data_IF_319034518613
#
_entry.id   IF_319034518613
#
_cell.length_a   1.000
_cell.length_b   1.000
_cell.length_c   1.000
_cell.angle_alpha   90.00
_cell.angle_beta   90.00
_cell.angle_gamma   90.00
#
_symmetry.space_group_name_H-M   'P 1'
#
loop_
_entity.id
_entity.type
_entity.pdbx_description
1 polymer ?
#
# COMPACT_ATOMS: atom_id res chain seq x y z
N UNK A 1 -5.16 -30.92 -7.35
CA UNK A 1 -4.52 -30.47 -6.79
C UNK A 1 -4.79 -29.99 -5.94
N UNK A 2 -5.00 -29.71 -4.85
CA UNK A 2 -5.03 -29.03 -3.62
C UNK A 2 -4.23 -27.53 -3.87
N UNK A 3 -3.98 -27.48 -4.97
CA UNK A 3 -2.82 -26.50 -4.81
C UNK A 3 -3.68 -25.35 -4.99
N UNK A 4 -4.65 -24.56 -5.43
CA UNK A 4 -5.75 -23.91 -4.63
C UNK A 4 -5.95 -23.71 -3.30
N UNK A 5 -5.68 -24.60 -2.23
CA UNK A 5 -5.45 -24.98 -0.60
C UNK A 5 -4.25 -23.94 -0.08
N UNK A 6 -3.32 -23.89 -0.73
CA UNK A 6 -2.51 -23.05 -0.36
C UNK A 6 -2.31 -21.64 -0.24
N UNK A 7 -0.84 -21.04 0.44
CA UNK A 7 -1.02 -19.94 0.81
C UNK A 7 -1.15 -18.93 -0.77
N UNK A 8 -1.75 -17.56 -1.02
CA UNK A 8 -1.30 -17.33 -1.86
C UNK A 8 -0.57 -16.86 -2.24
N UNK A 9 0.19 -17.14 -3.43
CA UNK A 9 0.69 -16.63 -4.34
C UNK A 9 1.05 -14.86 -4.30
N UNK A 10 2.97 -14.71 -4.13
CA UNK A 10 3.17 -13.15 -4.28
C UNK A 10 2.10 -12.72 -5.32
N UNK A 11 1.80 -12.72 -6.45
CA UNK A 11 0.94 -12.04 -7.48
C UNK A 11 -0.09 -11.61 -7.26
N UNK A 12 -0.96 -13.13 -6.25
CA UNK A 12 -2.50 -12.75 -5.82
C UNK A 12 -2.43 -11.50 -5.02
N UNK A 13 -1.30 -11.73 -3.95
CA UNK A 13 -1.37 -10.33 -2.57
C UNK A 13 -0.94 -9.47 -3.43
N UNK A 14 -0.33 -9.05 -4.67
CA UNK A 14 0.04 -7.69 -4.69
C UNK A 14 -1.30 -7.44 -5.61
N UNK A 15 -1.91 -8.35 -6.13
CA UNK A 15 -2.99 -7.79 -7.23
C UNK A 15 -4.03 -7.27 -6.46
N UNK A 16 -4.32 -8.34 -5.32
CA UNK A 16 -5.41 -7.61 -4.08
C UNK A 16 -4.96 -6.44 -3.73
N UNK A 17 -3.72 -6.13 -3.08
CA UNK A 17 -3.32 -4.74 -2.70
C UNK A 17 -3.72 -3.65 -3.58
N UNK A 18 -3.00 -3.70 -4.90
CA UNK A 18 -3.70 -2.93 -5.94
C UNK A 18 -4.51 -2.50 -6.34
N UNK A 19 -5.86 -3.44 -6.21
CA UNK A 19 -7.06 -3.52 -6.34
C UNK A 19 -7.62 -2.24 -5.56
N UNK A 20 -7.25 -2.71 -4.20
CA UNK A 20 -7.90 -1.91 -3.02
C UNK A 20 -7.75 -0.73 -2.99
N UNK A 21 -5.95 -0.24 -3.13
CA UNK A 21 -5.97 0.84 -2.93
C UNK A 21 -6.58 1.50 -4.34
N UNK A 22 -6.60 1.18 -5.38
CA UNK A 22 -7.32 1.79 -6.85
C UNK A 22 -8.53 2.20 -6.53
N UNK A 23 -9.48 0.95 -5.47
CA UNK A 23 -10.81 1.03 -5.38
C UNK A 23 -11.64 2.57 -4.66
N UNK A 24 -10.15 2.26 -3.43
CA UNK A 24 -10.54 3.33 -2.11
C UNK A 24 -10.06 4.71 -3.24
N UNK A 25 -8.82 4.95 -3.27
CA UNK A 25 -8.25 6.16 -3.52
C UNK A 25 -9.10 6.74 -5.17
N UNK A 26 -9.44 5.82 -6.06
CA UNK A 26 -9.61 6.34 -7.58
C UNK A 26 -8.55 7.34 -8.04
N UNK A 27 -8.82 8.65 -8.20
CA UNK A 27 -8.52 9.51 -9.23
C UNK A 27 -7.03 10.22 -8.20
N UNK A 28 -6.97 9.70 -6.82
CA UNK A 28 -6.04 10.19 -6.45
C UNK A 28 -4.82 9.22 -6.12
N UNK A 29 -4.72 7.64 -6.92
CA UNK A 29 -3.64 7.53 -6.63
C UNK A 29 -3.15 7.30 -8.24
N UNK A 30 -2.15 6.46 -8.20
CA UNK A 30 -1.57 6.65 -10.00
C UNK A 30 -0.26 6.24 -9.71
N UNK A 31 0.43 5.59 -10.65
CA UNK A 31 1.95 5.54 -10.78
C UNK A 31 2.69 4.27 -10.18
N UNK A 32 1.83 3.05 -9.85
CA UNK A 32 1.93 1.62 -9.51
C UNK A 32 2.82 0.87 -10.30
N UNK A 33 4.24 0.72 -9.20
CA UNK A 33 5.21 -0.33 -9.92
C UNK A 33 5.39 -1.12 -8.97
N UNK A 34 5.80 -2.65 -8.86
CA UNK A 34 5.56 -3.66 -8.14
C UNK A 34 7.27 -4.08 -8.60
N UNK A 35 7.55 -4.09 -7.23
CA UNK A 35 9.64 -4.59 -7.65
C UNK A 35 9.61 -5.01 -6.07
N UNK A 36 10.75 -5.78 -6.19
CA UNK A 36 11.36 -6.90 -5.28
C UNK A 36 10.62 -8.01 -5.12
N UNK A 37 10.26 -8.55 -6.29
CA UNK A 37 9.17 -9.73 -6.13
C UNK A 37 10.16 -11.09 -5.40
N UNK A 38 9.60 -11.50 -4.73
CA UNK A 38 10.15 -13.05 -4.44
C UNK A 38 9.37 -14.10 -4.06
N UNK A 39 9.06 -15.11 -4.21
CA UNK A 39 7.99 -16.08 -3.83
C UNK A 39 8.12 -17.28 -2.80
N UNK A 40 9.99 -17.36 -3.01
CA UNK A 40 10.88 -18.66 -3.03
C UNK A 40 11.92 -17.86 -1.70
N UNK A 41 12.24 -18.62 -0.84
CA UNK A 41 11.94 -18.93 -0.01
C UNK A 41 9.70 -18.75 0.67
N UNK A 42 9.54 -17.66 0.71
CA UNK A 42 8.48 -16.95 1.33
C UNK A 42 8.30 -15.29 0.31
N UNK A 43 6.77 -15.12 -0.06
CA UNK A 43 6.69 -14.09 -0.73
C UNK A 43 7.43 -12.85 -0.28
N UNK A 44 7.61 -11.86 -0.55
CA UNK A 44 8.20 -10.66 -0.10
C UNK A 44 8.15 -10.02 -2.00
N UNK A 45 7.33 -8.40 -1.61
CA UNK A 45 7.35 -7.38 -2.28
C UNK A 45 7.42 -6.02 -2.27
N UNK A 46 7.48 -5.30 -2.89
CA UNK A 46 6.80 -3.64 -2.68
C UNK A 46 6.26 -3.40 -3.66
N UNK A 47 5.78 -2.27 -3.41
CA UNK A 47 4.48 -1.53 -4.31
C UNK A 47 4.49 -0.23 -4.18
N UNK A 48 5.43 0.44 -5.24
CA UNK A 48 5.31 2.33 -5.00
C UNK A 48 4.53 2.90 -5.68
N UNK A 49 3.97 3.68 -5.61
CA UNK A 49 3.03 4.71 -6.02
C UNK A 49 2.85 6.11 -5.57
N UNK A 50 1.99 7.14 -6.24
CA UNK A 50 1.64 8.26 -5.87
C UNK A 50 0.13 8.31 -5.17
N UNK A 51 -0.13 9.32 -3.83
CA UNK A 51 -1.20 10.26 -3.89
C UNK A 51 -1.15 10.90 -3.35
N UNK A 52 -2.30 11.25 -4.34
CA UNK A 52 -2.66 13.08 -3.77
C UNK A 52 -2.07 13.95 -4.95
N UNK A 53 -1.14 13.18 -5.97
CA UNK A 53 -0.25 13.95 -6.34
C UNK A 53 0.96 14.55 -5.84
N UNK A 54 0.81 14.48 -4.03
CA UNK A 54 1.78 14.90 -3.30
C UNK A 54 3.10 14.33 -2.82
N UNK A 55 2.52 12.74 -2.42
CA UNK A 55 3.67 12.00 -1.89
C UNK A 55 3.78 10.54 -2.47
N UNK A 56 5.04 9.98 -2.64
CA UNK A 56 5.44 8.65 -3.04
C UNK A 56 5.47 7.96 -1.95
N UNK A 57 4.92 6.76 -2.29
CA UNK A 57 4.22 5.95 -0.88
C UNK A 57 4.97 4.26 -1.46
N UNK A 58 5.60 3.67 -0.49
CA UNK A 58 5.76 2.59 -1.05
C UNK A 58 5.14 1.80 0.51
N UNK A 59 4.37 0.27 -0.39
CA UNK A 59 4.21 -0.46 0.67
C UNK A 59 5.03 -1.95 0.45
N UNK A 60 5.15 -2.67 1.68
CA UNK A 60 6.26 -3.57 2.03
C UNK A 60 5.35 -4.55 2.53
N UNK A 61 5.72 -5.95 1.91
CA UNK A 61 4.78 -6.79 2.15
C UNK A 61 6.19 -8.19 2.46
N UNK A 62 6.44 -8.78 3.52
CA UNK A 62 7.27 -9.58 4.04
C UNK A 62 6.90 -10.90 4.95
N UNK A 63 6.35 -12.13 4.24
CA UNK A 63 6.17 -13.05 4.55
C UNK A 63 4.98 -12.91 5.79
N UNK A 64 4.13 -12.01 5.24
CA UNK A 64 2.85 -11.61 6.00
C UNK A 64 2.59 -10.38 6.87
N UNK A 65 3.57 -9.26 7.30
CA UNK A 65 3.80 -8.37 7.99
C UNK A 65 3.96 -7.48 6.71
N UNK A 66 2.91 -6.55 7.21
CA UNK A 66 2.57 -5.33 6.24
C UNK A 66 3.07 -3.55 6.47
N UNK A 67 3.55 -2.74 5.58
CA UNK A 67 3.31 -1.59 6.06
C UNK A 67 3.47 -0.86 5.08
N UNK A 68 3.25 0.69 5.45
CA UNK A 68 3.11 1.89 4.51
C UNK A 68 4.25 2.74 4.84
N UNK A 69 5.21 3.17 3.80
CA UNK A 69 6.13 4.35 4.41
C UNK A 69 5.83 5.15 3.60
N UNK A 70 6.22 6.99 3.53
CA UNK A 70 6.18 7.86 2.78
C UNK A 70 7.50 8.43 2.20
N UNK A 71 8.47 8.03 0.82
CA UNK A 71 9.76 8.49 0.40
C UNK A 71 9.37 9.76 0.79
N UNK A 72 10.93 10.42 1.06
CA UNK A 72 10.90 11.47 1.56
C UNK A 72 12.98 11.49 0.55
N UNK A 73 13.49 11.98 -0.23
CA UNK A 73 14.46 12.26 -0.84
C UNK A 73 14.84 10.19 -0.23
N UNK A 74 16.38 10.38 0.45
CA UNK A 74 16.91 9.32 0.33
C UNK A 74 16.25 8.51 1.78
N UNK A 75 15.35 9.21 2.76
CA UNK A 75 14.84 8.42 3.50
C UNK A 75 12.98 7.96 3.47
N UNK A 76 12.40 7.29 4.25
CA UNK A 76 11.27 6.67 4.04
C UNK A 76 11.16 6.86 5.78
N UNK A 77 9.66 7.78 5.93
CA UNK A 77 8.89 7.72 7.44
C UNK A 77 7.87 6.49 7.16
N UNK A 78 8.26 5.60 7.84
CA UNK A 78 7.19 4.61 8.74
C UNK A 78 5.75 5.25 8.91
N UNK A 79 4.79 4.52 8.27
CA UNK A 79 3.25 5.13 9.01
C UNK A 79 2.74 4.06 9.54
N UNK A 80 1.86 4.74 10.85
CA UNK A 80 1.53 3.70 11.94
C UNK A 80 -0.19 2.65 10.87
N UNK A 81 -0.39 1.73 11.15
CA UNK A 81 -1.05 1.12 11.42
C UNK A 81 -1.81 -0.04 12.29
N UNK A 82 -3.23 -0.34 11.97
CA UNK A 82 -3.96 -1.08 13.06
C UNK A 82 -3.61 -3.00 13.04
N UNK A 83 -2.76 -3.03 11.77
CA UNK A 83 -2.88 -4.40 11.06
C UNK A 83 -1.93 -4.84 10.42
N UNK A 84 -0.43 -4.62 11.11
CA UNK A 84 0.42 -5.58 10.90
C UNK A 84 0.79 -6.66 10.51
N UNK A 85 -0.36 -7.70 9.79
CA UNK A 85 -0.26 -9.00 9.94
C UNK A 85 -1.28 -8.55 8.86
N UNK A 86 -0.99 -9.55 7.70
CA UNK A 86 -1.81 -9.11 6.32
C UNK A 86 -2.86 -10.45 6.41
N UNK A 87 -2.95 -12.02 7.16
CA UNK A 87 -3.44 -12.79 7.09
C UNK A 87 -5.35 -12.71 7.78
N UNK A 88 -5.32 -11.52 9.01
CA UNK A 88 -6.48 -11.15 9.26
C UNK A 88 -7.06 -9.38 9.00
N UNK A 89 -6.23 -9.04 7.67
CA UNK A 89 -6.30 -7.65 7.02
C UNK A 89 -7.88 -7.32 6.54
N UNK A 90 -8.18 -5.81 6.85
CA UNK A 90 -8.96 -5.92 6.55
C UNK A 90 -8.23 -4.54 5.53
N UNK A 91 -8.72 -4.60 4.50
CA UNK A 91 -8.24 -3.83 3.40
C UNK A 91 -8.62 -2.32 3.00
N UNK A 92 -9.87 -2.11 3.88
CA UNK A 92 -10.84 -0.96 3.61
C UNK A 92 -10.17 -0.03 4.75
N UNK A 93 -10.13 -0.57 5.68
CA UNK A 93 -9.72 -0.34 6.79
C UNK A 93 -8.05 0.21 6.74
N UNK A 94 -7.42 -1.01 6.45
CA UNK A 94 -5.71 -0.50 5.95
C UNK A 94 -5.84 0.66 5.10
N UNK A 95 -6.71 0.91 3.93
CA UNK A 95 -6.78 2.64 2.81
C UNK A 95 -6.81 3.00 4.03
N UNK A 96 -7.80 3.25 5.23
CA UNK A 96 -8.22 4.28 5.38
C UNK A 96 -7.69 4.92 6.38
N UNK A 97 -6.43 4.18 7.41
CA UNK A 97 -5.48 4.65 7.79
C UNK A 97 -4.45 4.94 7.09
N UNK A 98 -3.87 4.50 6.17
CA UNK A 98 -3.33 4.85 5.09
C UNK A 98 -3.15 6.55 4.83
N UNK A 99 -5.11 6.61 4.36
CA UNK A 99 -5.34 8.00 4.19
C UNK A 99 -4.99 9.14 5.20
N UNK A 100 -5.73 8.52 6.32
CA UNK A 100 -5.48 9.48 7.05
C UNK A 100 -4.32 10.21 7.37
N UNK A 101 -3.13 9.00 7.37
CA UNK A 101 -2.17 9.60 7.63
C UNK A 101 -1.27 10.71 6.79
N UNK A 102 -1.36 10.19 5.46
CA UNK A 102 -1.43 11.04 4.34
C UNK A 102 -2.14 12.07 4.33
N UNK A 103 -2.85 12.32 4.66
CA UNK A 103 -3.71 13.61 4.25
C UNK A 103 -3.12 14.90 5.53
N UNK A 104 -3.10 14.01 6.80
CA UNK A 104 -2.51 15.18 7.99
C UNK A 104 -1.42 15.81 7.94
N UNK A 105 -0.23 15.08 6.36
CA UNK A 105 0.48 15.64 6.14
C UNK A 105 0.65 16.56 4.59
N UNK A 106 -0.59 16.86 4.52
CA UNK A 106 -0.42 17.59 3.23
C UNK A 106 -1.33 19.01 3.99
N UNK A 107 -1.14 20.16 2.92
CA UNK A 107 -1.48 21.19 3.76
C UNK A 107 -3.11 21.17 2.88
N UNK A 108 -3.84 21.89 4.05
CA UNK A 108 -5.12 21.85 3.16
C UNK A 108 -5.81 22.67 2.24
N UNK A 109 -4.97 23.84 1.75
CA UNK A 109 -4.98 24.87 1.19
C UNK A 109 -4.67 23.54 -0.91
N UNK A 110 -4.10 23.00 -0.31
CA UNK A 110 -3.21 21.81 -1.37
C UNK A 110 -4.57 20.82 -1.83
N UNK A 111 -5.20 20.73 -1.18
CA UNK A 111 -6.24 19.16 -1.05
C UNK A 111 -7.67 20.40 -1.59
N UNK A 112 -8.15 21.23 -1.04
CA UNK A 112 -8.97 22.58 -1.60
C UNK A 112 -8.60 22.66 -2.86
N UNK A 113 -7.88 22.82 -3.22
CA UNK A 113 -7.29 23.15 -5.06
C UNK A 113 -7.88 22.19 -5.64
N UNK A 114 -7.60 20.48 -5.30
CA UNK A 114 -7.95 19.75 -6.14
C UNK A 114 -9.38 19.43 -5.86
N UNK A 115 -10.60 19.88 -4.82
CA UNK A 115 -11.72 18.88 -4.04
C UNK A 115 -11.26 17.80 -3.52
N UNK A 116 -10.55 17.73 -3.43
CA UNK A 116 -9.83 16.40 -2.67
C UNK A 116 -10.11 16.66 -1.03
#
# INVERSE_FOLDING_TARGET
MGSGMKSKGVHQISNNIVTALKEYFNDRIEGFTIYNITDIPYPMFSIRFTLYNYYKIVYNYDRGRNGFSISIGRDGIGLKHSQPWFDDIDLGVLCKELDENVRIRIPDKYLAYYNW
#
